data_IF_824897635824
#
_entry.id   IF_824897635824
#
_cell.length_a   1.000
_cell.length_b   1.000
_cell.length_c   1.000
_cell.angle_alpha   90.00
_cell.angle_beta   90.00
_cell.angle_gamma   90.00
#
_symmetry.space_group_name_H-M   'P 1'
#
loop_
_entity.id
_entity.type
_entity.pdbx_description
1 polymer ?
#
# COMPACT_ATOMS: atom_id res chain seq x y z
N UNK A 1 14.74 -31.44 -32.37
CA UNK A 1 15.93 -32.76 -32.88
C UNK A 1 14.92 -33.42 -33.27
N UNK A 2 15.39 -34.15 -34.44
CA UNK A 2 14.78 -35.37 -35.05
C UNK A 2 13.94 -36.54 -33.94
N UNK A 3 13.04 -36.87 -34.21
CA UNK A 3 12.68 -37.64 -33.10
C UNK A 3 13.22 -39.26 -33.29
N UNK A 4 14.17 -39.73 -32.54
CA UNK A 4 14.48 -41.21 -32.58
C UNK A 4 13.56 -42.02 -31.65
N UNK A 5 12.13 -41.85 -32.38
CA UNK A 5 11.41 -43.22 -31.14
C UNK A 5 11.62 -44.29 -32.11
N UNK A 6 12.80 -45.10 -32.31
CA UNK A 6 13.32 -46.31 -32.58
C UNK A 6 12.35 -47.16 -30.92
N UNK A 7 11.24 -48.14 -31.18
CA UNK A 7 10.46 -49.03 -30.50
C UNK A 7 11.59 -49.74 -29.37
N UNK A 8 12.78 -50.09 -30.31
CA UNK A 8 14.00 -50.30 -29.01
C UNK A 8 14.01 -49.81 -27.77
N UNK A 9 13.99 -48.30 -27.80
CA UNK A 9 14.21 -47.27 -27.05
C UNK A 9 13.41 -47.56 -26.12
N UNK A 10 11.61 -47.77 -26.42
CA UNK A 10 10.59 -47.70 -25.30
C UNK A 10 11.01 -49.63 -24.76
N UNK A 11 11.26 -50.26 -25.35
CA UNK A 11 11.74 -51.42 -25.14
C UNK A 11 12.74 -51.57 -24.02
N UNK A 12 13.87 -50.64 -24.67
CA UNK A 12 15.16 -50.80 -23.63
C UNK A 12 14.86 -50.06 -21.82
N UNK A 13 13.57 -49.29 -22.46
CA UNK A 13 13.23 -48.70 -20.83
C UNK A 13 12.24 -49.84 -19.96
N UNK A 14 11.70 -50.28 -20.44
CA UNK A 14 11.16 -51.46 -20.25
C UNK A 14 11.49 -52.47 -18.90
N UNK A 15 12.79 -52.52 -18.98
CA UNK A 15 13.98 -53.02 -18.36
C UNK A 15 14.43 -52.32 -17.60
N UNK A 16 14.65 -50.79 -16.99
CA UNK A 16 15.23 -49.38 -16.62
C UNK A 16 14.59 -49.24 -15.63
N UNK A 17 15.11 -48.94 -15.02
CA UNK A 17 13.91 -47.66 -13.61
C UNK A 17 13.59 -46.09 -14.36
N UNK A 18 13.99 -46.16 -15.98
CA UNK A 18 13.50 -45.00 -16.93
C UNK A 18 11.78 -44.58 -16.37
N UNK A 19 11.26 -43.60 -16.38
CA UNK A 19 12.12 -42.17 -16.25
C UNK A 19 12.86 -41.24 -14.73
N UNK A 20 12.15 -42.64 -13.84
CA UNK A 20 12.71 -42.35 -12.53
C UNK A 20 14.44 -42.47 -12.85
N UNK A 21 15.38 -41.55 -11.48
CA UNK A 21 16.93 -41.57 -11.74
C UNK A 21 17.28 -43.23 -11.13
N UNK A 22 18.46 -43.51 -12.19
CA UNK A 22 18.97 -44.70 -11.31
C UNK A 22 19.59 -44.88 -9.89
N UNK A 23 19.19 -45.80 -9.60
CA UNK A 23 19.62 -46.47 -8.13
C UNK A 23 18.60 -45.88 -6.85
N UNK A 24 17.28 -45.14 -7.85
CA UNK A 24 16.07 -44.51 -6.23
C UNK A 24 15.35 -45.72 -6.18
N UNK A 25 14.88 -46.21 -5.15
CA UNK A 25 14.06 -47.12 -4.56
C UNK A 25 12.43 -47.58 -5.22
N UNK A 26 12.07 -46.60 -5.44
CA UNK A 26 10.53 -45.94 -6.28
C UNK A 26 9.50 -46.74 -5.25
N UNK A 27 9.73 -47.23 -3.94
CA UNK A 27 9.55 -47.42 -2.77
C UNK A 27 8.36 -46.08 -2.52
N UNK A 28 7.07 -46.20 -2.25
CA UNK A 28 6.72 -45.25 -1.39
C UNK A 28 6.73 -45.27 0.41
N UNK A 29 6.00 -44.07 1.12
CA UNK A 29 6.95 -43.92 2.23
C UNK A 29 6.62 -44.76 3.05
N UNK A 30 5.26 -45.60 3.15
CA UNK A 30 5.04 -47.11 3.68
C UNK A 30 5.42 -48.13 3.38
N UNK A 31 6.15 -48.84 2.86
CA UNK A 31 6.78 -49.55 1.90
C UNK A 31 6.03 -50.84 1.30
N UNK A 32 4.34 -50.06 1.14
CA UNK A 32 3.59 -51.27 0.12
C UNK A 32 3.60 -51.27 -1.23
N UNK A 33 3.73 -50.35 -1.82
CA UNK A 33 4.10 -50.66 -3.33
C UNK A 33 5.25 -50.03 -3.65
N UNK A 34 6.15 -50.46 -3.97
CA UNK A 34 7.36 -49.87 -5.23
C UNK A 34 6.77 -50.04 -6.90
N UNK A 35 6.79 -48.83 -7.52
CA UNK A 35 6.46 -48.65 -8.88
C UNK A 35 7.52 -49.67 -9.91
N UNK A 36 6.54 -50.38 -10.63
CA UNK A 36 7.22 -51.65 -11.34
C UNK A 36 7.83 -50.76 -12.40
N UNK A 37 9.06 -51.54 -13.15
CA UNK A 37 10.10 -50.77 -14.23
C UNK A 37 9.14 -50.89 -15.77
N UNK A 38 8.47 -51.92 -15.91
CA UNK A 38 7.20 -52.13 -17.19
C UNK A 38 6.54 -51.24 -17.05
N UNK A 39 5.97 -50.19 -15.91
CA UNK A 39 5.06 -49.89 -15.77
C UNK A 39 5.22 -48.02 -16.99
N UNK A 40 6.49 -47.30 -16.54
CA UNK A 40 6.62 -46.13 -16.90
C UNK A 40 7.40 -46.27 -17.69
N UNK A 41 7.59 -45.59 -19.35
CA UNK A 41 8.80 -45.82 -20.42
C UNK A 41 9.23 -45.01 -20.80
N UNK A 42 8.05 -43.66 -20.80
CA UNK A 42 8.78 -42.27 -21.25
C UNK A 42 7.90 -41.13 -20.26
N UNK A 43 8.95 -40.04 -20.17
CA UNK A 43 8.36 -39.01 -19.71
C UNK A 43 8.98 -37.59 -20.60
N UNK A 44 8.11 -36.89 -20.98
CA UNK A 44 8.56 -35.72 -21.13
C UNK A 44 7.47 -34.83 -20.61
N UNK A 45 8.34 -33.57 -19.47
CA UNK A 45 7.67 -32.57 -19.42
C UNK A 45 8.12 -31.48 -19.40
N UNK A 46 7.18 -30.34 -19.75
CA UNK A 46 7.29 -28.62 -19.69
C UNK A 46 7.25 -28.12 -18.51
N UNK A 47 7.58 -27.67 -17.59
CA UNK A 47 7.44 -27.09 -16.31
C UNK A 47 7.41 -25.43 -15.86
N UNK A 48 8.58 -25.27 -16.16
CA UNK A 48 9.42 -24.20 -15.40
C UNK A 48 10.37 -23.54 -16.93
N UNK A 49 10.92 -22.52 -17.51
CA UNK A 49 12.11 -22.02 -17.87
C UNK A 49 13.12 -22.36 -17.25
N UNK A 50 12.97 -22.69 -15.67
CA UNK A 50 14.50 -22.71 -15.62
C UNK A 50 15.10 -24.22 -15.34
N UNK A 51 16.12 -24.57 -15.57
CA UNK A 51 16.46 -25.63 -16.14
C UNK A 51 17.59 -26.35 -14.77
N UNK A 52 17.51 -25.98 -13.90
CA UNK A 52 17.66 -26.32 -12.20
C UNK A 52 17.10 -26.51 -11.96
N UNK A 53 15.17 -26.99 -11.95
CA UNK A 53 14.08 -27.60 -11.86
C UNK A 53 14.37 -28.85 -11.91
N UNK A 54 13.56 -29.64 -10.71
CA UNK A 54 14.00 -31.14 -10.25
C UNK A 54 12.39 -31.13 -10.23
N UNK A 55 12.10 -32.39 -10.63
CA UNK A 55 10.66 -33.20 -10.42
C UNK A 55 10.57 -34.52 -9.79
N UNK A 56 10.22 -34.96 -8.76
CA UNK A 56 9.77 -36.19 -8.48
C UNK A 56 8.44 -36.98 -8.69
N UNK A 57 7.94 -38.28 -8.45
CA UNK A 57 7.07 -38.76 -8.51
C UNK A 57 6.21 -38.36 -7.16
N UNK A 58 4.92 -37.22 -6.63
CA UNK A 58 4.86 -37.37 -5.60
C UNK A 58 3.57 -38.45 -5.05
N UNK A 59 2.73 -38.68 -5.78
CA UNK A 59 1.88 -39.52 -5.73
C UNK A 59 1.46 -40.27 -6.54
N UNK A 60 0.84 -41.63 -6.48
CA UNK A 60 0.19 -42.68 -6.92
C UNK A 60 -1.14 -43.21 -6.76
N UNK A 61 -1.98 -43.06 -7.31
CA UNK A 61 -3.53 -43.61 -7.43
C UNK A 61 -3.05 -45.10 -7.92
N UNK A 62 -3.74 -46.29 -7.28
CA UNK A 62 -3.56 -47.27 -7.98
C UNK A 62 -5.09 -47.53 -7.83
N UNK A 63 -6.38 -47.59 -8.62
CA UNK A 63 -7.36 -48.50 -8.33
C UNK A 63 -7.72 -49.26 -9.76
N UNK A 64 -8.82 -50.11 -9.63
CA UNK A 64 -8.76 -51.27 -10.58
C UNK A 64 -9.40 -50.49 -11.96
N UNK A 65 -9.87 -49.49 -12.14
CA UNK A 65 -10.85 -48.63 -12.91
C UNK A 65 -9.71 -47.41 -13.79
N UNK A 66 -9.10 -46.71 -12.84
CA UNK A 66 -8.04 -45.96 -12.79
C UNK A 66 -6.91 -45.86 -11.94
N UNK A 67 -6.07 -45.56 -12.62
CA UNK A 67 -4.58 -45.07 -12.28
C UNK A 67 -3.68 -43.30 -12.82
N UNK A 68 -3.48 -43.02 -11.28
CA UNK A 68 -3.44 -41.41 -11.29
C UNK A 68 -1.67 -41.58 -10.98
N UNK A 69 -0.75 -40.84 -11.36
CA UNK A 69 0.03 -40.25 -11.23
C UNK A 69 0.32 -38.95 -10.82
N UNK A 70 0.67 -38.79 -9.80
CA UNK A 70 1.20 -36.76 -9.76
C UNK A 70 2.63 -37.01 -9.93
N UNK A 71 2.77 -35.31 -10.27
CA UNK A 71 3.85 -34.74 -10.33
C UNK A 71 4.32 -33.77 -9.89
N UNK A 72 5.51 -33.39 -8.91
CA UNK A 72 5.56 -32.03 -7.91
C UNK A 72 6.91 -31.35 -7.71
N UNK A 73 7.50 -30.85 -7.75
CA UNK A 73 8.81 -30.10 -7.12
C UNK A 73 9.36 -30.56 -6.31
N UNK A 74 10.79 -31.38 -6.85
CA UNK A 74 11.47 -31.08 -5.58
C UNK A 74 11.89 -30.03 -4.54
N UNK A 75 12.20 -30.53 -3.38
CA UNK A 75 12.33 -29.31 -2.74
C UNK A 75 11.05 -28.59 -1.94
N UNK A 76 10.35 -28.34 -2.62
CA UNK A 76 9.08 -27.52 -2.19
C UNK A 76 7.97 -28.25 -2.02
N UNK A 77 7.77 -29.50 -2.67
CA UNK A 77 6.92 -30.02 -2.83
C UNK A 77 5.38 -30.23 -3.57
N UNK A 78 5.47 -29.15 -4.40
CA UNK A 78 4.37 -28.12 -5.02
C UNK A 78 4.03 -29.23 -6.02
N UNK A 79 2.78 -29.45 -6.23
CA UNK A 79 2.02 -29.86 -7.29
C UNK A 79 2.25 -29.66 -8.27
N UNK A 80 2.54 -30.41 -9.86
CA UNK A 80 2.83 -29.50 -10.78
C UNK A 80 1.70 -30.05 -11.90
N UNK A 81 1.42 -31.42 -11.92
CA UNK A 81 0.15 -32.00 -12.74
C UNK A 81 -0.11 -33.58 -12.46
N UNK A 82 -1.35 -34.03 -13.06
CA UNK A 82 -1.32 -35.35 -12.84
C UNK A 82 -1.70 -36.03 -14.28
N UNK A 83 -0.94 -37.15 -14.40
CA UNK A 83 -1.49 -38.00 -15.50
C UNK A 83 -2.08 -39.16 -15.25
N UNK A 84 -3.46 -39.24 -15.60
CA UNK A 84 -4.70 -40.41 -15.21
C UNK A 84 -4.63 -41.45 -16.49
N UNK A 85 -4.94 -42.54 -16.62
CA UNK A 85 -5.40 -43.20 -17.35
C UNK A 85 -6.35 -44.71 -17.19
N UNK A 86 -7.09 -45.22 -17.56
CA UNK A 86 -7.65 -46.20 -17.51
C UNK A 86 -7.04 -47.56 -17.25
N UNK A 87 -6.90 -48.64 -17.06
CA UNK A 87 -6.17 -49.74 -16.98
C UNK A 87 -6.81 -50.13 -18.20
N UNK A 88 -8.00 -50.29 -18.26
CA UNK A 88 -9.17 -50.95 -18.78
C UNK A 88 -8.69 -50.56 -20.64
N UNK A 89 -8.50 -51.18 -21.36
CA UNK A 89 -8.34 -50.84 -22.90
C UNK A 89 -6.95 -49.85 -23.35
N UNK A 90 -6.04 -50.26 -22.42
CA UNK A 90 -4.64 -49.76 -22.18
C UNK A 90 -3.82 -51.00 -23.07
N UNK A 91 -3.52 -50.00 -24.07
CA UNK A 91 -2.29 -50.83 -25.49
C UNK A 91 -1.07 -50.36 -24.66
N UNK A 92 -0.22 -51.53 -25.50
CA UNK A 92 1.77 -51.24 -24.95
C UNK A 92 2.27 -49.78 -25.57
N UNK A 93 2.74 -49.39 -24.90
CA UNK A 93 3.03 -47.90 -25.30
C UNK A 93 2.00 -46.92 -25.83
N UNK A 94 1.47 -46.95 -24.85
CA UNK A 94 0.40 -45.72 -24.80
C UNK A 94 0.49 -44.42 -24.40
N UNK A 95 0.65 -43.35 -24.77
CA UNK A 95 0.73 -42.07 -24.62
C UNK A 95 -0.39 -41.15 -23.86
N UNK A 96 -0.25 -40.86 -22.52
CA UNK A 96 -0.91 -39.71 -21.60
C UNK A 96 -0.76 -38.50 -21.56
N UNK A 97 -1.58 -37.87 -21.53
CA UNK A 97 -1.13 -36.53 -20.88
C UNK A 97 -1.38 -35.64 -19.95
N UNK A 98 -0.82 -35.15 -19.55
CA UNK A 98 -0.19 -34.27 -17.91
C UNK A 98 -1.95 -33.33 -17.87
N UNK A 99 -2.33 -33.11 -17.22
CA UNK A 99 -3.58 -32.22 -16.59
C UNK A 99 -2.61 -31.25 -15.93
N UNK A 100 -2.30 -30.05 -16.54
CA UNK A 100 -1.22 -29.33 -15.18
C UNK A 100 -2.04 -28.71 -13.42
N UNK A 101 -1.50 -28.28 -12.71
CA UNK A 101 -2.21 -28.18 -11.38
C UNK A 101 -2.40 -26.64 -11.85
N UNK A 102 -3.30 -26.09 -10.37
CA UNK A 102 -3.85 -24.70 -10.60
C UNK A 102 -2.38 -23.81 -10.15
N UNK A 103 -1.05 -24.35 -9.37
CA UNK A 103 -0.18 -23.25 -9.49
C UNK A 103 0.88 -23.12 -10.66
N UNK A 104 0.67 -24.56 -11.35
CA UNK A 104 1.75 -24.63 -12.63
C UNK A 104 0.83 -24.59 -14.13
N UNK A 105 -0.38 -23.44 -14.24
CA UNK A 105 -1.32 -24.02 -15.15
C UNK A 105 -1.01 -23.96 -16.95
N UNK A 106 0.98 -23.09 -16.94
CA UNK A 106 1.36 -23.49 -18.07
C UNK A 106 2.26 -24.79 -18.33
N UNK A 107 2.20 -25.66 -17.21
CA UNK A 107 2.92 -27.18 -17.35
C UNK A 107 2.46 -27.62 -18.29
N UNK A 108 3.10 -28.49 -19.23
CA UNK A 108 2.75 -29.43 -19.96
C UNK A 108 3.45 -30.79 -20.23
N UNK A 109 2.77 -31.85 -20.41
CA UNK A 109 3.41 -33.34 -20.37
C UNK A 109 2.95 -34.23 -21.26
N UNK A 110 3.61 -35.49 -21.64
CA UNK A 110 2.93 -36.50 -21.56
C UNK A 110 3.89 -37.41 -21.13
N UNK A 111 3.44 -38.89 -20.92
CA UNK A 111 3.74 -40.28 -19.80
C UNK A 111 3.66 -41.13 -20.81
N UNK A 112 4.54 -42.26 -21.37
CA UNK A 112 4.35 -43.07 -21.45
C UNK A 112 4.33 -44.42 -21.00
N UNK A 113 3.49 -45.16 -21.05
CA UNK A 113 2.96 -46.26 -20.17
C UNK A 113 3.32 -47.90 -20.70
N UNK A 114 4.23 -48.47 -20.56
CA UNK A 114 4.72 -50.01 -21.11
C UNK A 114 3.67 -51.10 -20.38
N UNK A 115 3.51 -51.69 -19.41
CA UNK A 115 2.54 -52.36 -18.91
C UNK A 115 1.56 -52.26 -18.15
N UNK A 116 0.63 -52.65 -17.89
CA UNK A 116 -0.36 -52.16 -16.76
C UNK A 116 -0.87 -53.68 -15.52
N UNK A 117 -0.21 -54.50 -16.43
CA UNK A 117 -1.16 -55.90 -15.95
C UNK A 117 0.25 -56.26 -14.32
N UNK A 118 1.63 -55.57 -14.70
CA UNK A 118 1.99 -55.42 -13.10
C UNK A 118 1.52 -54.78 -11.89
N UNK A 119 1.61 -53.30 -12.14
CA UNK A 119 1.30 -52.46 -11.42
C UNK A 119 -0.49 -52.46 -10.75
N UNK A 120 -1.27 -53.60 -11.68
CA UNK A 120 -2.58 -53.67 -11.09
C UNK A 120 -2.92 -54.62 -10.29
N UNK A 121 -1.44 -55.50 -10.40
CA UNK A 121 -1.42 -56.63 -9.07
C UNK A 121 -0.96 -56.36 -7.91
N UNK A 122 -0.44 -55.25 -7.67
CA UNK A 122 0.08 -54.85 -6.74
C UNK A 122 -1.26 -54.07 -5.61
N UNK A 123 -0.83 -53.87 -4.74
CA UNK A 123 -1.99 -53.08 -3.56
C UNK A 123 -3.08 -52.24 -4.11
N UNK A 124 -4.29 -51.63 -4.12
CA UNK A 124 -5.06 -50.58 -4.33
C UNK A 124 -5.32 -49.79 -3.33
N UNK A 125 -5.08 -48.57 -3.70
CA UNK A 125 -5.02 -47.20 -3.06
C UNK A 125 -3.92 -45.92 -3.16
N UNK A 126 -3.86 -44.70 -2.14
CA UNK A 126 -2.90 -43.87 -2.40
C UNK A 126 -2.01 -43.82 -2.00
N UNK A 127 -0.77 -43.49 -2.55
CA UNK A 127 0.64 -44.43 -2.67
C UNK A 127 1.18 -42.92 -2.34
N UNK A 128 1.86 -42.37 -1.53
CA UNK A 128 2.93 -41.39 -1.39
C UNK A 128 4.61 -41.50 -1.29
N UNK A 129 5.36 -40.68 -2.18
CA UNK A 129 6.96 -41.16 -2.53
C UNK A 129 7.06 -39.66 -1.96
N UNK A 130 8.69 -39.97 -1.51
CA UNK A 130 9.61 -39.24 -1.40
C UNK A 130 10.36 -38.91 -2.13
N UNK A 131 10.65 -37.28 -2.12
CA UNK A 131 11.21 -36.98 -3.13
C UNK A 131 13.14 -37.49 -3.53
N UNK A 132 13.05 -38.28 -2.42
CA UNK A 132 14.78 -38.66 -2.93
C UNK A 132 14.45 -40.32 -3.46
N UNK A 133 13.23 -40.79 -3.38
CA UNK A 133 12.83 -42.38 -3.73
C UNK A 133 12.14 -42.28 -5.59
N UNK A 134 11.92 -40.75 -5.70
CA UNK A 134 11.33 -40.78 -7.50
C UNK A 134 11.79 -40.08 -8.14
N UNK A 135 12.92 -39.14 -7.31
CA UNK A 135 13.45 -38.09 -8.41
C UNK A 135 13.16 -38.43 -10.00
N UNK A 136 12.57 -37.88 -11.40
CA UNK A 136 13.01 -37.67 -12.42
C UNK A 136 14.09 -37.53 -13.27
N UNK A 137 14.82 -38.39 -14.06
CA UNK A 137 16.03 -38.31 -14.86
C UNK A 137 15.68 -36.47 -15.48
N UNK A 138 16.74 -35.71 -15.28
CA UNK A 138 16.58 -33.86 -15.71
C UNK A 138 16.65 -34.17 -17.59
N UNK A 139 16.69 -34.91 -18.59
CA UNK A 139 16.17 -35.03 -19.73
C UNK A 139 14.61 -35.39 -19.65
N UNK A 140 14.19 -35.66 -19.03
CA UNK A 140 12.68 -35.42 -18.65
C UNK A 140 11.88 -34.32 -18.91
N UNK A 141 12.49 -33.77 -18.14
CA UNK A 141 11.98 -32.04 -17.84
C UNK A 141 12.66 -31.41 -18.88
N UNK A 142 11.99 -30.51 -19.89
CA UNK A 142 11.91 -29.46 -21.45
C UNK A 142 12.16 -28.39 -20.68
N UNK A 143 13.03 -27.06 -20.50
CA UNK A 143 12.78 -25.94 -19.58
C UNK A 143 12.02 -25.68 -21.13
N UNK A 144 10.37 -24.95 -20.22
CA UNK A 144 9.99 -24.16 -21.23
C UNK A 144 10.35 -22.44 -21.53
N UNK A 145 9.22 -22.33 -22.58
CA UNK A 145 9.74 -20.59 -22.59
C UNK A 145 9.52 -19.93 -21.76
N UNK A 146 10.40 -18.94 -21.63
CA UNK A 146 9.97 -18.04 -20.22
C UNK A 146 9.09 -17.18 -20.84
N UNK A 147 6.99 -17.40 -19.80
CA UNK A 147 5.86 -16.54 -20.58
C UNK A 147 5.50 -16.55 -19.47
N UNK A 148 4.22 -15.26 -19.40
CA UNK A 148 3.47 -14.86 -18.41
C UNK A 148 2.04 -16.17 -18.67
N UNK A 149 2.83 -16.70 -17.88
CA UNK A 149 1.58 -18.15 -18.05
C UNK A 149 0.04 -17.56 -17.37
N UNK A 150 0.01 -16.65 -16.72
CA UNK A 150 -1.08 -16.35 -15.93
C UNK A 150 -0.86 -15.09 -14.69
N UNK A 151 -1.97 -14.17 -15.19
CA UNK A 151 -2.29 -13.08 -14.22
C UNK A 151 -3.40 -13.64 -12.95
N UNK A 152 -2.57 -13.00 -11.79
CA UNK A 152 -3.28 -13.11 -10.70
C UNK A 152 -3.43 -11.66 -10.07
N UNK A 153 -4.76 -11.16 -9.82
CA UNK A 153 -5.18 -9.98 -9.26
C UNK A 153 -5.50 -10.19 -7.79
N UNK A 154 -5.39 -9.31 -7.02
CA UNK A 154 -5.70 -9.50 -5.54
C UNK A 154 -6.23 -8.12 -4.95
N UNK A 155 -7.71 -8.10 -4.61
CA UNK A 155 -8.42 -6.94 -4.20
C UNK A 155 -7.93 -6.63 -2.46
N UNK A 156 -8.62 -5.28 -2.14
CA UNK A 156 -7.97 -4.73 -0.65
C UNK A 156 -8.61 -5.37 0.31
N UNK A 157 -9.79 -5.85 -0.16
CA UNK A 157 -10.59 -6.86 0.58
C UNK A 157 -9.54 -8.72 1.05
N UNK A 158 -8.95 -9.02 0.02
CA UNK A 158 -7.33 -10.00 0.57
C UNK A 158 -8.59 -10.97 -0.63
N UNK A 159 -9.53 -10.71 -1.50
CA UNK A 159 -9.95 -11.76 -2.48
C UNK A 159 -8.52 -12.08 -3.41
N UNK A 160 -8.06 -12.96 -3.88
CA UNK A 160 -7.84 -13.32 -5.27
C UNK A 160 -8.23 -13.98 -6.58
N UNK A 161 -7.47 -13.57 -7.81
CA UNK A 161 -8.82 -14.38 -8.97
C UNK A 161 -7.78 -14.56 -9.45
N UNK A 162 -7.54 -15.15 -10.25
CA UNK A 162 -6.33 -15.44 -11.44
C UNK A 162 -7.16 -15.84 -12.78
N UNK A 163 -7.06 -15.37 -13.82
CA UNK A 163 -7.07 -16.07 -15.11
C UNK A 163 -5.59 -16.03 -16.09
N UNK A 164 -5.86 -16.93 -17.37
CA UNK A 164 -5.17 -17.54 -18.05
C UNK A 164 -5.47 -17.21 -19.62
N UNK A 165 -5.16 -17.52 -20.27
CA UNK A 165 -5.22 -17.44 -21.71
C UNK A 165 -5.00 -15.35 -22.05
N UNK A 166 -5.84 -15.65 -23.61
CA UNK A 166 -5.60 -14.10 -23.59
C UNK A 166 -6.42 -13.13 -23.04
N UNK A 167 -5.88 -12.78 -22.01
CA UNK A 167 -6.52 -11.41 -20.71
C UNK A 167 -6.44 -9.76 -21.32
N UNK A 168 -7.60 -9.57 -21.53
CA UNK A 168 -7.97 -8.12 -21.93
C UNK A 168 -8.05 -7.46 -20.77
N UNK A 169 -7.07 -6.18 -20.44
CA UNK A 169 -7.46 -5.56 -19.11
C UNK A 169 -7.56 -4.48 -19.86
N UNK A 170 -9.10 -3.78 -19.24
CA UNK A 170 -9.70 -2.33 -19.65
C UNK A 170 -9.31 -1.24 -18.60
N UNK A 171 -9.21 -0.88 -19.36
CA UNK A 171 -9.10 0.80 -18.59
C UNK A 171 -10.21 1.54 -17.96
N UNK A 172 -10.69 1.61 -16.92
CA UNK A 172 -11.71 2.08 -15.97
C UNK A 172 -12.00 3.82 -15.68
N UNK A 173 -12.60 4.30 -15.13
CA UNK A 173 -12.43 5.69 -15.24
C UNK A 173 -11.46 6.30 -14.82
N UNK A 174 -10.64 5.89 -13.86
CA UNK A 174 -9.38 6.59 -13.31
C UNK A 174 -7.88 5.36 -13.52
N UNK A 175 -8.30 4.83 -14.76
CA UNK A 175 -6.69 4.34 -15.29
C UNK A 175 -6.33 4.31 -17.04
N UNK A 176 -5.55 5.15 -17.44
CA UNK A 176 -5.02 5.19 -18.71
C UNK A 176 -3.83 4.12 -18.40
N UNK A 177 -4.20 3.78 -19.85
CA UNK A 177 -2.74 2.69 -20.21
C UNK A 177 -2.27 3.41 -21.40
N UNK A 178 -0.87 3.38 -21.69
CA UNK A 178 0.33 3.89 -22.49
C UNK A 178 1.24 2.87 -23.42
N UNK A 179 1.06 2.91 -24.38
CA UNK A 179 2.22 2.54 -25.00
C UNK A 179 3.13 3.29 -24.95
N UNK A 180 4.78 2.94 -23.97
CA UNK A 180 5.65 3.56 -24.42
C UNK A 180 6.05 2.95 -25.97
N UNK A 181 6.34 1.30 -26.05
CA UNK A 181 6.99 1.15 -27.09
C UNK A 181 6.73 -0.43 -27.51
N UNK A 182 7.14 -1.46 -28.21
CA UNK A 182 6.15 -2.70 -28.60
C UNK A 182 6.07 -3.34 -27.77
N UNK A 183 6.71 -3.52 -26.43
CA UNK A 183 6.80 -4.59 -25.29
C UNK A 183 6.22 -3.63 -23.97
N UNK A 184 6.46 -2.06 -24.00
CA UNK A 184 6.19 -2.05 -22.36
C UNK A 184 4.87 -1.02 -22.36
N UNK A 185 4.41 -1.39 -21.45
CA UNK A 185 2.74 -0.47 -21.19
C UNK A 185 3.10 -0.03 -19.70
N UNK A 186 2.37 1.31 -19.88
CA UNK A 186 2.31 2.46 -18.73
C UNK A 186 0.84 2.09 -18.39
N UNK A 187 0.71 2.08 -17.13
CA UNK A 187 -0.40 1.94 -16.14
C UNK A 187 -0.23 3.50 -15.14
N UNK A 188 -1.11 4.46 -15.57
CA UNK A 188 -1.40 5.18 -15.02
C UNK A 188 -3.03 5.67 -13.92
N UNK A 189 -2.65 5.42 -12.69
CA UNK A 189 -3.76 4.98 -11.69
C UNK A 189 -3.99 6.25 -10.45
N UNK A 190 -5.05 6.73 -10.75
CA UNK A 190 -5.15 7.24 -9.47
C UNK A 190 -6.66 8.62 -9.41
N UNK A 191 -6.98 8.94 -8.38
CA UNK A 191 -8.28 10.08 -8.50
C UNK A 191 -7.26 11.29 -8.75
N UNK A 192 -7.28 11.73 -10.71
CA UNK A 192 -7.06 12.60 -11.69
C UNK A 192 -6.11 11.93 -11.94
N UNK A 193 -5.82 11.88 -13.55
CA UNK A 193 -4.85 11.64 -14.23
C UNK A 193 -3.95 13.40 -14.82
N UNK A 194 -4.06 14.44 -14.01
CA UNK A 194 -5.07 14.67 -13.12
C UNK A 194 -4.08 14.69 -11.24
N UNK A 195 -3.18 14.19 -11.16
CA UNK A 195 -2.77 13.65 -9.92
C UNK A 195 -2.13 15.01 -8.92
N UNK A 196 -2.01 15.72 -9.03
CA UNK A 196 -1.85 16.73 -8.57
C UNK A 196 -3.31 17.52 -8.79
N UNK A 197 -4.33 18.23 -7.80
CA UNK A 197 -5.15 19.28 -8.10
C UNK A 197 -3.92 19.73 -8.46
N UNK A 198 -4.19 20.94 -10.00
CA UNK A 198 -3.68 22.22 -10.06
C UNK A 198 -3.42 22.75 -9.03
N UNK A 199 -2.06 23.15 -8.76
CA UNK A 199 -1.99 24.58 -7.73
C UNK A 199 -2.90 25.36 -8.31
N UNK A 200 -3.90 26.28 -8.13
CA UNK A 200 -4.51 27.24 -8.64
C UNK A 200 -3.67 28.09 -8.32
N UNK A 201 -2.61 28.42 -9.67
CA UNK A 201 -1.85 29.63 -9.94
C UNK A 201 -2.75 30.58 -10.37
N UNK A 202 -4.00 30.30 -10.35
CA UNK A 202 -4.55 31.56 -10.38
C UNK A 202 -5.44 32.26 -9.14
N UNK A 203 -4.58 32.01 -8.34
CA UNK A 203 -5.11 33.05 -6.78
C UNK A 203 -4.45 34.41 -7.64
N UNK A 204 -5.87 34.80 -8.27
CA UNK A 204 -5.52 36.16 -8.84
C UNK A 204 -4.67 36.99 -8.41
N UNK A 205 -3.19 37.27 -8.70
CA UNK A 205 -2.42 37.81 -8.03
C UNK A 205 -2.91 39.59 -7.51
N UNK A 206 -2.56 39.75 -6.25
CA UNK A 206 -3.26 41.12 -5.86
C UNK A 206 -2.60 42.26 -7.01
N UNK A 207 -3.04 42.74 -8.32
CA UNK A 207 -2.59 43.52 -9.08
C UNK A 207 -2.93 45.02 -8.63
N UNK A 208 -3.46 45.33 -7.86
CA UNK A 208 -3.78 46.60 -7.64
C UNK A 208 -4.17 46.87 -5.58
N UNK A 209 -3.87 47.93 -5.05
CA UNK A 209 -4.14 48.23 -3.53
C UNK A 209 -5.16 49.14 -3.40
N UNK A 210 -6.14 48.75 -3.40
CA UNK A 210 -7.53 50.23 -3.67
C UNK A 210 -8.28 50.36 -4.35
N UNK A 211 -7.45 48.88 -5.92
CA UNK A 211 -7.67 50.29 -6.83
C UNK A 211 -6.65 50.79 -7.93
N UNK A 212 -5.59 51.07 -6.77
CA UNK A 212 -4.35 51.67 -7.09
C UNK A 212 -3.45 50.91 -8.11
N UNK A 213 -2.93 51.05 -9.36
CA UNK A 213 -2.16 50.13 -10.04
C UNK A 213 -0.50 50.51 -9.05
N UNK A 214 0.28 49.47 -9.64
CA UNK A 214 1.76 50.16 -9.21
C UNK A 214 2.55 51.06 -10.31
N UNK A 215 3.49 51.54 -10.02
CA UNK A 215 4.38 52.34 -11.07
C UNK A 215 4.97 50.97 -11.70
N UNK A 216 5.49 52.12 -13.08
CA UNK A 216 6.14 51.29 -14.37
C UNK A 216 6.96 50.19 -14.10
N UNK A 217 7.53 50.33 -12.83
CA UNK A 217 8.73 49.37 -12.80
C UNK A 217 7.87 47.92 -11.34
N UNK A 218 6.29 48.25 -10.86
CA UNK A 218 5.82 47.22 -10.27
C UNK A 218 5.63 47.48 -9.09
N UNK A 219 5.83 48.64 -8.44
CA UNK A 219 6.21 48.71 -7.45
C UNK A 219 4.70 50.03 -6.40
N UNK A 220 4.50 49.86 -5.24
CA UNK A 220 4.24 50.76 -5.10
C UNK A 220 4.69 51.76 -3.55
N UNK A 221 4.67 52.98 -3.85
CA UNK A 221 5.44 53.94 -2.99
C UNK A 221 3.56 53.51 -1.80
N UNK A 222 4.50 53.68 -0.45
CA UNK A 222 3.88 53.83 0.17
C UNK A 222 4.35 54.88 1.42
N UNK A 223 3.88 56.34 1.39
CA UNK A 223 4.21 57.26 1.88
C UNK A 223 3.18 57.35 3.39
N UNK A 224 4.38 57.55 4.36
CA UNK A 224 3.76 58.05 6.27
C UNK A 224 4.26 59.69 5.99
N UNK A 225 3.42 59.92 7.60
CA UNK A 225 3.70 60.83 8.55
C UNK A 225 5.06 60.52 8.87
N UNK A 226 5.62 61.26 9.79
CA UNK A 226 6.92 61.12 10.28
C UNK A 226 6.73 60.31 12.01
N UNK A 227 5.87 60.05 12.01
CA UNK A 227 5.20 59.13 13.19
C UNK A 227 5.29 57.90 12.81
N UNK A 228 4.86 57.48 11.45
CA UNK A 228 4.24 55.62 10.94
C UNK A 228 5.86 55.46 10.31
N UNK A 229 6.19 54.02 10.71
CA UNK A 229 7.11 53.54 9.99
C UNK A 229 6.98 52.32 9.65
N UNK A 230 7.18 51.77 8.48
CA UNK A 230 6.58 50.39 7.38
C UNK A 230 7.85 49.40 7.78
N UNK A 231 7.73 48.60 8.29
CA UNK A 231 8.58 47.38 8.87
C UNK A 231 8.52 45.80 7.69
N UNK A 232 9.71 45.70 7.26
CA UNK A 232 9.08 44.00 6.64
C UNK A 232 8.76 42.97 7.85
N UNK A 233 7.49 42.46 7.34
CA UNK A 233 7.65 40.80 8.32
C UNK A 233 7.75 40.01 7.44
N UNK A 234 9.20 39.52 7.45
CA UNK A 234 9.70 38.15 6.63
C UNK A 234 9.91 37.41 7.76
N UNK A 235 8.64 36.96 8.63
CA UNK A 235 9.26 36.02 9.86
C UNK A 235 8.11 34.82 9.19
N UNK A 236 8.22 33.85 9.23
CA UNK A 236 7.17 32.81 8.83
C UNK A 236 6.33 32.81 8.02
N UNK A 237 5.19 32.11 7.91
CA UNK A 237 4.12 31.92 6.72
C UNK A 237 3.64 33.35 6.02
N UNK A 238 3.83 34.11 6.61
CA UNK A 238 2.67 35.53 6.26
C UNK A 238 4.15 36.30 5.66
N UNK A 239 3.69 36.65 4.64
CA UNK A 239 4.50 37.93 3.91
C UNK A 239 3.65 39.16 3.94
N UNK A 240 4.19 40.40 4.57
CA UNK A 240 3.45 41.18 4.92
C UNK A 240 4.23 42.69 5.12
N UNK A 241 3.72 43.76 5.32
CA UNK A 241 3.71 45.06 5.80
C UNK A 241 3.81 44.99 7.23
N UNK A 242 4.53 45.37 7.99
CA UNK A 242 3.87 45.92 9.48
C UNK A 242 3.84 47.10 9.66
N UNK A 243 2.81 47.92 9.70
CA UNK A 243 2.78 49.43 10.04
C UNK A 243 2.64 49.52 11.85
N UNK A 244 4.16 50.43 11.99
CA UNK A 244 3.71 50.94 13.36
C UNK A 244 3.91 52.04 13.77
N UNK A 245 2.99 52.53 14.00
CA UNK A 245 2.42 54.29 14.64
C UNK A 245 3.18 54.70 15.88
N UNK A 246 4.41 55.75 16.01
CA UNK A 246 5.29 55.88 17.11
C UNK A 246 4.29 57.16 18.37
N UNK A 247 3.52 58.26 17.37
CA UNK A 247 2.85 59.28 17.87
C UNK A 247 1.60 58.91 18.30
N UNK A 248 0.76 58.18 17.87
CA UNK A 248 -0.38 57.17 19.07
C UNK A 248 -0.02 56.32 20.10
N UNK A 249 0.81 56.62 20.79
CA UNK A 249 0.60 56.60 22.36
C UNK A 249 -0.05 56.92 23.03
N UNK A 250 -0.91 56.39 23.39
CA UNK A 250 -2.27 57.24 24.50
C UNK A 250 -1.55 58.96 24.93
N UNK A 251 -2.17 59.81 24.57
CA UNK A 251 -1.45 60.90 24.73
C UNK A 251 -1.40 61.57 26.71
N UNK A 252 -1.24 60.24 27.30
CA UNK A 252 -1.37 60.55 28.18
C UNK A 252 -0.75 59.12 29.00
N UNK A 253 0.68 59.59 29.51
CA UNK A 253 1.24 58.24 30.24
C UNK A 253 0.55 58.16 31.63
N UNK A 254 0.14 56.46 31.81
CA UNK A 254 -0.50 56.42 33.29
C UNK A 254 -0.12 56.77 34.24
N UNK A 255 1.23 57.54 34.32
CA UNK A 255 1.81 58.36 35.35
C UNK A 255 0.88 59.88 35.29
N UNK A 256 0.57 60.57 34.40
CA UNK A 256 -0.14 61.52 34.18
C UNK A 256 -2.12 61.33 35.08
N UNK A 257 -2.33 60.19 34.09
CA UNK A 257 -3.47 59.82 34.87
C UNK A 257 -3.44 59.49 36.19
N UNK A 258 -2.41 59.11 37.23
CA UNK A 258 -1.96 59.25 38.65
C UNK A 258 -2.61 60.24 38.99
N UNK A 259 -1.49 61.10 38.28
CA UNK A 259 -1.25 62.44 39.13
C UNK A 259 -3.08 63.68 38.92
N UNK A 260 -3.69 63.25 37.80
CA UNK A 260 -4.92 63.84 37.74
C UNK A 260 -5.41 62.88 38.15
N UNK A 261 -5.37 61.62 39.13
CA UNK A 261 -6.65 60.96 39.49
C UNK A 261 -6.22 61.66 41.44
N UNK A 262 -5.07 61.52 41.75
CA UNK A 262 -4.21 62.14 42.84
C UNK A 262 -4.98 63.81 43.51
N UNK A 263 -5.06 64.56 42.26
CA UNK A 263 -4.96 66.20 42.21
C UNK A 263 -6.86 66.03 42.65
N UNK A 264 -7.45 64.98 41.75
CA UNK A 264 -9.07 65.17 41.76
C UNK A 264 -9.51 64.43 43.14
N UNK A 265 -8.47 63.51 44.23
CA UNK A 265 -8.97 63.25 45.18
C UNK A 265 -8.37 64.00 46.08
N UNK A 266 -7.32 64.74 46.04
CA UNK A 266 -7.09 66.10 47.02
C UNK A 266 -8.31 67.33 46.95
N UNK A 267 -8.55 67.51 45.92
CA UNK A 267 -9.88 68.59 45.41
C UNK A 267 -11.12 68.11 46.59
N UNK A 268 -11.45 66.54 46.47
CA UNK A 268 -12.67 66.22 46.85
C UNK A 268 -12.30 66.22 48.40
N UNK A 269 -10.83 66.34 49.30
CA UNK A 269 -10.68 65.86 50.76
C UNK A 269 -11.21 67.48 50.79
N UNK A 270 -10.59 68.74 50.64
CA UNK A 270 -10.72 70.15 50.35
C UNK A 270 -12.02 70.73 50.86
N UNK A 271 -12.73 69.75 49.84
CA UNK A 271 -14.68 70.22 49.88
C UNK A 271 -15.05 69.72 51.21
N UNK A 272 -14.40 68.46 51.91
CA UNK A 272 -15.01 68.00 52.36
C UNK A 272 -14.56 69.29 53.65
N UNK A 273 -13.58 69.23 53.79
CA UNK A 273 -12.95 70.09 55.11
C UNK A 273 -13.32 71.59 55.05
N UNK A 274 -14.09 72.26 53.95
CA UNK A 274 -14.35 73.50 53.52
C UNK A 274 -15.99 73.28 53.84
N UNK A 275 -16.84 72.02 53.47
CA UNK A 275 -17.95 71.98 54.72
C UNK A 275 -18.15 71.94 55.74
N UNK A 276 -16.51 70.95 56.42
CA UNK A 276 -16.71 70.77 58.01
C UNK A 276 -16.59 72.49 58.08
N UNK A 277 -15.78 73.23 57.89
CA UNK A 277 -15.50 74.71 58.55
C UNK A 277 -16.85 75.47 57.99
N UNK A 278 -17.55 75.21 57.05
CA UNK A 278 -18.64 76.06 57.40
C UNK A 278 -19.83 75.70 58.39
N UNK A 279 -19.72 73.95 58.49
CA UNK A 279 -20.51 73.77 59.28
C UNK A 279 -20.47 74.30 61.26
N UNK A 280 -18.90 74.08 61.64
CA UNK A 280 -18.54 75.21 62.30
C UNK A 280 -18.87 76.56 62.28
N UNK A 281 -18.68 77.27 61.31
CA UNK A 281 -18.99 78.92 61.59
C UNK A 281 -20.58 78.82 61.69
N UNK A 282 -21.56 78.04 61.54
CA UNK A 282 -22.78 77.67 61.40
C UNK A 282 -23.27 78.07 62.75
N UNK A 283 -22.79 76.94 63.27
CA UNK A 283 -22.86 76.68 64.53
C UNK A 283 -22.40 77.38 65.35
N UNK A 284 -21.00 78.32 65.44
CA UNK A 284 -20.81 79.58 66.32
C UNK A 284 -22.03 80.69 66.14
N UNK A 285 -21.87 80.79 64.65
CA UNK A 285 -23.56 81.68 64.79
C UNK A 285 -24.41 81.56 65.62
N UNK A 286 -25.23 80.14 65.35
CA UNK A 286 -26.03 79.81 66.11
C UNK A 286 -26.27 80.11 67.89
N UNK A 287 -24.32 80.16 68.54
CA UNK A 287 -24.24 80.20 69.29
C UNK A 287 -24.26 81.53 70.28
N UNK A 288 -23.41 82.33 69.28
CA UNK A 288 -23.27 83.77 69.57
C UNK A 288 -24.87 84.30 69.20
N UNK A 289 -25.63 84.06 68.38
CA UNK A 289 -26.68 84.22 68.37
C UNK A 289 -27.90 83.68 69.77
N UNK A 290 -27.69 82.71 70.35
CA UNK A 290 -28.28 82.41 71.88
C UNK A 290 -27.09 83.22 72.82
N UNK A 291 -26.76 83.44 72.68
CA UNK A 291 -25.52 84.18 73.56
C UNK A 291 -26.42 85.96 73.69
N UNK A 292 -26.93 86.34 72.51
CA UNK A 292 -26.72 87.43 72.43
C UNK A 292 -28.50 87.59 72.41
N UNK A 293 -28.94 86.94 72.73
CA UNK A 293 -30.66 86.93 73.39
C UNK A 293 -30.67 86.51 74.84
N UNK A 294 -29.70 86.60 75.26
CA UNK A 294 -29.54 86.22 76.80
C UNK A 294 -29.13 87.59 77.55
N UNK A 295 -29.95 88.39 77.39
CA UNK A 295 -30.57 89.30 78.46
C UNK A 295 -29.82 89.06 79.72
N UNK A 296 -28.80 89.60 80.18
CA UNK A 296 -28.26 90.00 81.25
C UNK A 296 -29.23 90.65 82.09
N UNK A 297 -29.95 89.91 82.41
CA UNK A 297 -30.59 90.63 83.87
C UNK A 297 -29.52 90.86 85.00
N UNK A 298 -28.87 92.02 85.27
CA UNK A 298 -28.10 92.74 86.55
C UNK A 298 -28.82 92.94 87.20
N UNK A 299 -29.04 91.97 88.24
CA UNK A 299 -29.25 92.36 89.47
C UNK A 299 -28.22 92.78 90.83
#
# INVERSE_FOLDING_TARGET
MPNVENLDFLNANTIRNYPIREGLSRTDTSGALTIPDDFLVDLIMSVSSDPTVRVYISRLVNMPDEIEVEFSLYGSGTQIGVVSLAPNGHTRYNTYYMAPSSTYAAATGKMVVGEVSTITTLPYGTFTFDQAATEVETRTVVPGLATVSRFIFRNADGTSFSVTGDVTIVAQTNTKFRLIDSITVAVDAGEGLGLNAPCADDRPCLKTINNIPPDVNGNFTLTTSDCARFTNLASGTLKGLNLADSCCKPCLSCNEIGDLTQRLTQLESDLIALRTHYNNVSLLTQQFSQLSSASCECT
#
